data_IF_546386240088
#
_entry.id   IF_546386240088
#
_cell.length_a   1.000
_cell.length_b   1.000
_cell.length_c   1.000
_cell.angle_alpha   90.00
_cell.angle_beta   90.00
_cell.angle_gamma   90.00
#
_symmetry.space_group_name_H-M   'P 1'
#
loop_
_entity.id
_entity.type
_entity.pdbx_description
1 polymer ?
#
# COMPACT_ATOMS: atom_id res chain seq x y z
N UNK A 1 50.25 -19.19 -3.11
CA UNK A 1 49.19 -19.36 -4.15
C UNK A 1 48.03 -19.54 -3.22
N UNK A 2 47.10 -18.98 -2.78
CA UNK A 2 45.51 -19.84 -2.14
C UNK A 2 44.54 -18.63 -3.05
N UNK A 3 43.78 -19.08 -3.79
CA UNK A 3 42.49 -18.46 -4.64
C UNK A 3 41.12 -18.98 -3.69
N UNK A 4 41.21 -17.55 -3.07
CA UNK A 4 39.51 -17.32 -2.31
C UNK A 4 38.90 -17.47 -3.29
N UNK A 5 37.65 -18.33 -3.74
CA UNK A 5 36.86 -17.99 -4.56
C UNK A 5 35.63 -17.31 -3.51
N UNK A 6 35.53 -16.56 -3.68
CA UNK A 6 34.70 -15.06 -2.96
C UNK A 6 33.29 -15.62 -3.74
N UNK A 7 32.23 -16.34 -3.00
CA UNK A 7 30.68 -16.19 -3.25
C UNK A 7 30.11 -14.90 -3.36
N UNK A 8 30.21 -14.02 -4.48
CA UNK A 8 29.50 -13.33 -4.36
C UNK A 8 27.74 -13.37 -4.16
N UNK A 9 27.23 -12.93 -3.25
CA UNK A 9 26.01 -13.29 -3.21
C UNK A 9 25.10 -11.55 -4.13
N UNK A 10 24.59 -11.86 -5.44
CA UNK A 10 23.89 -10.95 -6.07
C UNK A 10 23.14 -10.74 -5.61
N UNK A 11 23.00 -9.78 -4.86
CA UNK A 11 21.27 -8.41 -4.53
C UNK A 11 20.92 -8.42 -5.97
N UNK A 12 19.87 -9.15 -6.11
CA UNK A 12 19.24 -8.84 -7.62
C UNK A 12 18.50 -7.81 -6.78
N UNK A 13 18.45 -6.14 -7.65
CA UNK A 13 17.95 -4.93 -6.70
C UNK A 13 16.65 -4.85 -7.70
N UNK A 14 15.97 -5.39 -7.56
CA UNK A 14 14.30 -5.26 -7.97
C UNK A 14 14.40 -3.71 -7.86
N UNK A 15 13.80 -2.92 -9.76
CA UNK A 15 13.77 -1.88 -9.91
C UNK A 15 12.11 -1.67 -9.45
N UNK A 16 12.36 -0.31 -8.30
CA UNK A 16 11.24 0.36 -7.80
C UNK A 16 10.44 0.67 -8.61
N UNK A 17 8.97 -0.18 -8.83
CA UNK A 17 8.28 0.59 -9.95
C UNK A 17 7.63 1.94 -9.71
N UNK A 18 8.14 2.47 -10.90
CA UNK A 18 7.79 3.66 -11.31
C UNK A 18 6.38 4.09 -11.27
N UNK A 19 5.56 4.75 -10.30
CA UNK A 19 4.54 5.57 -10.18
C UNK A 19 3.58 6.11 -11.79
N UNK A 20 2.64 4.92 -12.33
CA UNK A 20 2.22 5.24 -13.52
C UNK A 20 1.55 6.51 -13.55
N UNK A 21 2.17 7.75 -14.41
CA UNK A 21 1.21 9.01 -14.09
C UNK A 21 0.00 9.21 -14.74
N UNK A 22 -0.34 8.10 -15.55
CA UNK A 22 -1.13 7.86 -16.82
C UNK A 22 -2.45 7.06 -15.55
N UNK A 23 -2.40 6.76 -14.49
CA UNK A 23 -3.53 6.64 -13.72
C UNK A 23 -4.76 7.54 -13.50
N UNK A 24 -4.21 8.87 -13.45
CA UNK A 24 -4.67 9.83 -12.44
C UNK A 24 -5.73 9.99 -14.03
N UNK A 25 -5.27 10.61 -15.09
CA UNK A 25 -5.80 10.22 -16.35
C UNK A 25 -6.96 9.42 -17.22
N UNK A 26 -6.77 8.08 -16.24
CA UNK A 26 -7.12 7.03 -16.83
C UNK A 26 -8.87 7.30 -15.67
N UNK A 27 -8.62 7.27 -14.28
CA UNK A 27 -9.48 7.21 -13.44
C UNK A 27 -10.48 8.55 -13.53
N UNK A 28 -9.95 9.60 -14.66
CA UNK A 28 -10.83 10.61 -14.77
C UNK A 28 -11.53 10.37 -15.96
N UNK A 29 -11.96 9.55 -16.90
CA UNK A 29 -11.99 9.11 -18.02
C UNK A 29 -13.65 9.39 -18.10
N UNK A 30 -14.34 10.17 -18.35
CA UNK A 30 -16.06 9.84 -18.58
C UNK A 30 -16.55 8.47 -18.87
N UNK A 31 -18.01 8.17 -18.26
CA UNK A 31 -18.36 6.72 -18.81
C UNK A 31 -17.77 5.68 -18.63
N UNK A 32 -16.42 5.86 -17.84
CA UNK A 32 -15.96 4.48 -17.68
C UNK A 32 -15.79 4.21 -15.90
N UNK A 33 -16.06 2.69 -15.68
CA UNK A 33 -15.82 2.09 -14.23
C UNK A 33 -14.32 1.90 -14.27
N UNK A 34 -13.90 1.94 -13.31
CA UNK A 34 -12.64 1.60 -12.65
C UNK A 34 -12.55 1.24 -11.26
N UNK A 35 -11.81 0.21 -11.14
CA UNK A 35 -11.55 -0.57 -9.74
C UNK A 35 -9.92 -0.52 -9.60
N UNK A 36 -9.93 0.19 -8.40
CA UNK A 36 -8.95 0.46 -7.47
C UNK A 36 -8.71 -0.72 -6.62
N UNK A 37 -7.33 -1.28 -6.16
CA UNK A 37 -6.80 -2.01 -5.30
C UNK A 37 -6.02 -1.61 -5.08
N UNK A 38 -5.59 -1.28 -3.39
CA UNK A 38 -4.84 -0.91 -2.79
C UNK A 38 -4.78 -1.41 -1.13
N UNK A 39 -2.96 -1.82 -1.10
CA UNK A 39 -2.99 -2.18 0.24
C UNK A 39 -3.19 -1.67 1.37
N UNK A 40 -3.58 -1.92 2.98
CA UNK A 40 -4.00 -1.37 3.60
C UNK A 40 -2.20 -0.30 3.89
N UNK A 41 -3.11 1.04 4.60
CA UNK A 41 -1.31 1.64 5.12
C UNK A 41 -0.49 1.02 6.23
N UNK A 42 0.49 1.91 6.90
CA UNK A 42 1.01 0.78 7.66
C UNK A 42 0.08 0.55 8.88
N UNK A 43 0.12 -1.02 9.25
CA UNK A 43 -0.19 -1.53 10.50
C UNK A 43 0.80 -2.53 11.18
N UNK A 44 1.11 -2.01 12.10
CA UNK A 44 2.41 -2.95 12.52
C UNK A 44 2.01 -4.10 12.85
N UNK A 45 2.85 -5.34 12.93
CA UNK A 45 3.04 -6.78 13.41
C UNK A 45 2.51 -7.48 11.50
N UNK A 46 2.27 -8.82 12.62
CA UNK A 46 1.91 -9.56 11.50
C UNK A 46 0.62 -10.66 11.70
N UNK A 47 0.09 -10.94 11.15
CA UNK A 47 -1.20 -11.26 11.48
C UNK A 47 -2.51 -11.02 12.47
N UNK A 48 -3.03 -11.72 12.61
CA UNK A 48 -4.14 -11.42 13.52
C UNK A 48 -3.54 -11.71 15.33
N UNK A 49 -3.78 -10.32 16.16
CA UNK A 49 -3.29 -10.99 18.11
C UNK A 49 -4.11 -12.01 18.20
N UNK A 50 -3.32 -12.50 19.51
CA UNK A 50 -3.72 -14.10 19.82
C UNK A 50 -5.46 -13.99 20.82
N UNK A 51 -5.35 -12.91 20.85
CA UNK A 51 -6.44 -12.81 21.45
C UNK A 51 -8.11 -11.95 20.75
N UNK A 52 -7.28 -11.84 19.54
CA UNK A 52 -8.45 -11.07 18.42
C UNK A 52 -9.87 -11.79 18.52
N UNK A 53 -10.56 -10.56 18.90
CA UNK A 53 -12.20 -10.17 18.50
C UNK A 53 -12.78 -9.91 17.64
N UNK A 54 -13.73 -10.62 16.70
CA UNK A 54 -14.00 -9.84 15.63
C UNK A 54 -15.17 -8.55 15.54
N UNK A 55 -15.86 -8.85 16.93
CA UNK A 55 -16.83 -7.69 16.81
C UNK A 55 -16.18 -6.28 17.88
N UNK A 56 -14.54 -6.47 18.22
CA UNK A 56 -13.87 -5.68 19.05
C UNK A 56 -13.04 -5.47 18.34
N UNK A 57 -12.54 -4.30 17.21
CA UNK A 57 -11.86 -3.74 16.65
C UNK A 57 -10.65 -3.39 17.57
N UNK A 58 -10.72 -3.35 18.62
CA UNK A 58 -9.18 -3.25 19.36
C UNK A 58 -8.40 -3.85 19.93
N UNK A 59 -8.95 -5.17 19.46
CA UNK A 59 -8.30 -6.40 20.19
C UNK A 59 -7.38 -6.52 18.21
N UNK A 60 -7.97 -5.88 17.16
CA UNK A 60 -7.42 -6.08 15.70
C UNK A 60 -6.25 -5.84 15.57
N UNK A 61 -5.60 -5.72 14.41
CA UNK A 61 -3.98 -4.98 14.06
C UNK A 61 -4.29 -4.11 13.66
N UNK A 62 -4.76 -3.27 14.03
CA UNK A 62 -4.93 -1.51 13.35
C UNK A 62 -3.89 -0.83 12.76
N UNK A 63 -3.85 0.14 12.17
CA UNK A 63 -3.15 1.23 11.46
C UNK A 63 -2.81 1.85 13.04
N UNK A 64 -1.34 1.94 12.78
CA UNK A 64 -0.50 3.22 13.29
C UNK A 64 -1.16 4.46 13.46
N UNK A 65 -0.56 5.27 14.09
CA UNK A 65 -0.74 6.57 13.83
C UNK A 65 -0.48 7.00 12.61
N UNK A 66 1.09 6.76 12.18
CA UNK A 66 1.62 6.90 11.00
C UNK A 66 0.76 6.45 9.64
N UNK A 67 0.43 5.29 10.16
CA UNK A 67 -0.36 4.55 9.09
C UNK A 67 -1.98 5.30 8.52
N UNK A 68 -2.29 5.69 10.13
CA UNK A 68 -3.40 6.80 9.81
C UNK A 68 -3.11 7.70 8.79
N UNK A 69 -2.01 8.99 9.23
CA UNK A 69 -1.88 9.29 8.43
C UNK A 69 -1.40 9.57 6.95
N UNK A 70 -0.87 8.05 6.71
CA UNK A 70 -0.61 8.23 5.27
C UNK A 70 -2.02 7.80 4.65
N UNK A 71 -3.03 7.11 5.29
CA UNK A 71 -4.52 6.59 4.43
C UNK A 71 -5.11 8.22 4.31
N UNK A 72 -5.21 9.04 5.41
CA UNK A 72 -5.71 10.69 5.08
C UNK A 72 -4.72 11.33 3.90
N UNK A 73 -3.81 11.01 3.61
CA UNK A 73 -2.85 12.02 2.59
C UNK A 73 -2.81 11.13 1.05
N UNK A 74 -3.32 9.79 1.28
CA UNK A 74 -3.89 8.65 0.13
C UNK A 74 -5.52 9.40 -0.64
N UNK A 75 -6.38 9.74 0.55
CA UNK A 75 -7.82 10.27 0.58
C UNK A 75 -7.25 11.46 -0.23
N UNK A 76 -6.19 12.40 0.58
CA UNK A 76 -6.24 13.61 0.34
C UNK A 76 -5.71 14.03 -1.80
N UNK A 77 -4.85 12.77 -1.91
CA UNK A 77 -4.50 12.73 -3.20
C UNK A 77 -5.50 12.42 -4.51
N UNK A 78 -6.26 11.43 -3.90
CA UNK A 78 -7.60 11.12 -5.30
C UNK A 78 -8.07 12.46 -4.89
N UNK A 79 -8.90 12.99 -3.52
CA UNK A 79 -9.47 14.33 -3.89
C UNK A 79 -9.43 15.47 -4.65
N UNK A 80 -7.67 15.39 -4.75
CA UNK A 80 -6.56 17.04 -5.61
C UNK A 80 -6.92 16.13 -6.70
N UNK A 81 -7.17 15.20 -7.49
CA UNK A 81 -7.20 14.64 -8.53
C UNK A 81 -8.59 14.42 -9.36
N UNK A 82 -9.67 15.13 -8.13
CA UNK A 82 -10.67 14.82 -8.90
C UNK A 82 -11.62 13.57 -8.71
N UNK A 83 -10.90 12.66 -8.53
CA UNK A 83 -11.33 10.94 -8.37
C UNK A 83 -12.19 10.89 -6.94
N UNK A 84 -13.57 10.55 -7.53
CA UNK A 84 -14.03 10.22 -5.53
C UNK A 84 -14.40 8.74 -6.07
N UNK A 85 -13.71 8.20 -4.87
CA UNK A 85 -14.17 6.72 -4.69
C UNK A 85 -15.32 6.58 -4.64
N UNK A 86 -16.43 5.72 -5.18
CA UNK A 86 -17.73 5.08 -4.86
C UNK A 86 -17.57 4.57 -2.76
N UNK A 87 -19.00 4.30 -2.44
CA UNK A 87 -18.78 3.10 -1.24
C UNK A 87 -19.13 1.49 -2.09
N UNK A 88 -18.54 1.02 -1.54
CA UNK A 88 -18.46 -0.76 -1.86
C UNK A 88 -19.17 -1.90 -0.67
#
# INVERSE_FOLDING_TARGET
MKIAAGVGLLLAIAPAAAANPAVWARLRTPDQAYFVLMRHALAPGTGDPAAFTLNDCTTQRNLSAEGRAQAEQTGAAFRAEGVIAGAV
#
